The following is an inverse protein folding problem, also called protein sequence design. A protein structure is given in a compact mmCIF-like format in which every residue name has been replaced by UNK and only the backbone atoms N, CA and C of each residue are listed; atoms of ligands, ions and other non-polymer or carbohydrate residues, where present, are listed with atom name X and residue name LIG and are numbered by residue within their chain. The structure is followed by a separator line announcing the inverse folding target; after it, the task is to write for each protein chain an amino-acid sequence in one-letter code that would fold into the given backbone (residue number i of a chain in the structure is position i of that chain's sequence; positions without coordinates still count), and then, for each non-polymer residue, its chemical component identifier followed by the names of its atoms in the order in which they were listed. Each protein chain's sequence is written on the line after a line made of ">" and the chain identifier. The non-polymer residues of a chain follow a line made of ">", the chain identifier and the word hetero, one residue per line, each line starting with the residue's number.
data_IF_867950745990
#
_entry.id   IF_867950745990
#
_cell.length_a   1.000
_cell.length_b   1.000
_cell.length_c   1.000
_cell.angle_alpha   90.00
_cell.angle_beta   90.00
_cell.angle_gamma   90.00
#
_symmetry.space_group_name_H-M   'P 1'
#
loop_
_entity.id
_entity.type
_entity.pdbx_description
1 polymer ?
#
# COMPACT_ATOMS: atom_id res chain seq x y z
N UNK A 1 -7.08 3.88 11.55
CA UNK A 1 -8.60 3.90 11.66
C UNK A 1 -9.65 4.85 10.82
N UNK A 2 -8.38 6.41 11.15
CA UNK A 2 -9.34 8.50 11.20
C UNK A 2 -9.30 7.90 9.90
N UNK A 3 -7.74 7.32 9.21
CA UNK A 3 -7.28 7.52 7.86
C UNK A 3 -8.06 6.14 6.46
N UNK A 4 -8.83 5.50 7.50
CA UNK A 4 -9.23 4.90 6.65
C UNK A 4 -10.85 4.47 6.32
N UNK A 5 -11.12 5.61 7.49
CA UNK A 5 -12.68 5.79 7.10
C UNK A 5 -12.79 6.74 6.36
N UNK A 6 -11.93 7.69 6.13
CA UNK A 6 -12.19 8.89 5.21
C UNK A 6 -11.40 8.29 4.06
N UNK A 7 -10.43 7.81 3.47
CA UNK A 7 -10.15 6.99 2.11
C UNK A 7 -11.29 6.06 1.75
N UNK A 8 -12.03 5.09 2.96
CA UNK A 8 -12.70 4.42 2.29
C UNK A 8 -14.21 5.10 1.57
N UNK A 9 -14.38 5.87 2.13
CA UNK A 9 -15.70 7.20 1.66
C UNK A 9 -15.11 7.98 0.67
N UNK A 10 -13.94 8.20 0.32
CA UNK A 10 -13.04 8.75 -0.78
C UNK A 10 -13.16 8.14 -1.95
N UNK A 11 -12.87 6.60 -1.36
CA UNK A 11 -12.52 5.61 -2.93
C UNK A 11 -14.16 5.46 -3.11
N UNK A 12 -15.19 5.47 -2.53
CA UNK A 12 -16.25 5.45 -3.14
C UNK A 12 -17.01 6.08 -4.02
N UNK A 13 -16.70 7.11 -3.45
CA UNK A 13 -16.73 8.70 -4.39
C UNK A 13 -16.18 8.85 -5.73
N UNK A 14 -14.75 8.55 -6.15
CA UNK A 14 -13.89 9.27 -6.46
C UNK A 14 -13.33 7.63 -7.42
N UNK A 15 -14.04 6.84 -6.83
CA UNK A 15 -13.12 5.28 -7.53
C UNK A 15 -12.43 4.75 -7.01
N UNK A 16 -12.46 3.56 -6.52
CA UNK A 16 -11.45 2.97 -5.89
C UNK A 16 -9.73 3.16 -6.35
N UNK A 17 -9.64 3.02 -7.75
CA UNK A 17 -8.22 2.58 -8.86
C UNK A 17 -7.97 4.44 -8.10
N UNK A 18 -8.13 4.79 -8.36
CA UNK A 18 -7.34 6.96 -7.95
C UNK A 18 -6.91 6.78 -6.63
N UNK A 19 -8.25 6.20 -5.61
CA UNK A 19 -7.49 6.73 -4.16
C UNK A 19 -6.25 5.29 -4.18
N UNK A 20 -6.63 4.18 -4.71
CA UNK A 20 -5.66 3.74 -4.39
C UNK A 20 -4.07 3.92 -4.73
N UNK A 21 -3.72 4.84 -5.90
CA UNK A 21 -2.89 5.26 -6.61
C UNK A 21 -2.31 6.35 -5.26
N UNK A 22 -3.31 7.15 -5.16
CA UNK A 22 -2.75 8.20 -4.30
C UNK A 22 -2.26 8.06 -3.05
N UNK A 23 -3.22 7.28 -1.83
CA UNK A 23 -2.75 6.53 -0.94
C UNK A 23 -1.16 5.83 -0.86
N UNK A 24 -0.86 4.75 -2.16
CA UNK A 24 0.39 4.58 -2.15
C UNK A 24 1.42 5.75 -2.54
N UNK A 25 1.04 6.79 -3.44
CA UNK A 25 2.29 7.80 -3.80
C UNK A 25 2.11 8.59 -2.29
N UNK A 26 1.37 8.94 -1.48
CA UNK A 26 1.20 9.69 0.02
C UNK A 26 2.05 8.49 0.68
N UNK A 27 1.84 7.66 1.20
CA UNK A 27 2.94 6.51 1.49
C UNK A 27 4.34 6.95 1.21
N UNK A 28 4.56 6.64 -0.04
CA UNK A 28 6.02 6.84 -0.78
C UNK A 28 6.95 7.80 -0.19
N UNK A 29 5.72 9.01 -0.56
CA UNK A 29 6.78 10.04 -0.08
C UNK A 29 6.87 10.58 1.40
N UNK A 30 6.02 9.75 2.13
CA UNK A 30 6.05 10.12 3.69
C UNK A 30 7.39 9.24 4.16
N UNK A 31 7.64 7.75 3.56
CA UNK A 31 8.71 7.08 3.76
C UNK A 31 9.57 7.60 3.68
N UNK A 32 9.98 8.42 2.42
CA UNK A 32 11.35 9.07 2.01
C UNK A 32 11.34 10.30 2.58
N UNK A 33 10.57 10.72 3.15
CA UNK A 33 10.49 12.38 4.08
C UNK A 33 10.89 12.03 5.10
N UNK A 34 10.52 9.88 6.07
CA UNK A 34 10.94 9.88 7.28
C UNK A 34 12.58 9.40 6.88
N UNK A 35 13.42 8.90 6.15
CA UNK A 35 14.36 8.80 5.81
C UNK A 35 15.38 10.24 5.71
N UNK A 36 14.84 11.22 6.03
CA UNK A 36 15.78 12.67 5.76
C UNK A 36 15.44 13.06 7.10
N UNK A 37 14.35 12.91 7.75
CA UNK A 37 13.77 13.63 9.39
C UNK A 37 15.37 13.75 10.22
N UNK A 38 15.52 14.83 10.19
CA UNK A 38 16.90 15.43 11.09
C UNK A 38 16.28 15.66 12.77
N UNK A 39 15.11 15.93 12.78
CA UNK A 39 14.51 15.81 14.09
C UNK A 39 13.54 14.60 15.20
N UNK A 40 13.04 14.15 16.28
CA UNK A 40 12.31 13.71 16.97
C UNK A 40 10.62 14.16 16.60
N UNK A 41 10.59 15.60 16.76
CA UNK A 41 9.20 16.15 16.33
C UNK A 41 9.11 15.82 14.77
N UNK A 42 9.63 16.37 13.73
CA UNK A 42 9.30 15.88 12.15
C UNK A 42 9.59 14.04 12.01
N UNK A 43 9.94 13.48 12.59
CA UNK A 43 9.82 12.13 12.48
C UNK A 43 8.63 11.32 13.46
N UNK A 44 8.19 12.23 14.43
CA UNK A 44 6.77 11.20 14.72
C UNK A 44 5.20 11.78 13.81
N UNK A 45 5.68 13.10 13.40
CA UNK A 45 4.54 13.66 12.49
C UNK A 45 4.59 13.14 11.16
N UNK A 46 5.84 12.69 10.26
CA UNK A 46 5.66 11.90 9.51
C UNK A 46 5.17 10.31 9.47
N UNK A 47 5.54 9.80 10.91
CA UNK A 47 5.32 8.93 10.98
C UNK A 47 3.49 8.65 11.30
N UNK A 48 3.19 9.57 11.83
CA UNK A 48 1.54 9.59 12.08
C UNK A 48 0.85 9.88 10.50
N UNK A 49 1.35 10.91 9.52
CA UNK A 49 1.21 10.60 8.06
C UNK A 49 1.06 9.24 7.68
N UNK A 50 2.14 8.67 7.83
CA UNK A 50 2.22 7.09 7.06
C UNK A 50 1.56 6.29 7.49
N UNK A 51 0.74 6.17 8.83
CA UNK A 51 -0.07 5.59 9.46
C UNK A 51 -1.53 5.66 8.89
N UNK A 52 -1.69 7.27 8.78
CA UNK A 52 -3.07 7.50 7.83
C UNK A 52 -3.30 6.73 6.61
N UNK A 53 -1.95 7.08 5.62
CA UNK A 53 -1.95 6.92 4.38
C UNK A 53 -2.17 5.07 4.44
N UNK A 54 -1.27 4.53 4.97
CA UNK A 54 -1.17 3.17 5.15
C UNK A 54 -2.18 2.38 5.54
N UNK A 55 -2.99 2.85 6.40
CA UNK A 55 -4.48 2.29 6.94
C UNK A 55 -5.60 2.71 5.77
N UNK A 56 -5.52 4.17 5.25
CA UNK A 56 -6.24 4.40 3.84
C UNK A 56 -6.28 3.35 2.79
N UNK A 57 -5.32 3.19 2.49
CA UNK A 57 -4.64 2.00 1.49
C UNK A 57 -5.40 0.84 1.82
N UNK A 58 -4.89 0.33 2.89
CA UNK A 58 -5.46 -1.10 2.96
C UNK A 58 -6.92 -0.98 3.21
N UNK A 59 -7.80 -0.49 3.54
CA UNK A 59 -8.92 -0.56 3.72
C UNK A 59 -9.77 -0.67 2.27
N UNK A 60 -9.22 0.11 1.41
CA UNK A 60 -9.34 0.33 0.09
C UNK A 60 -9.19 -1.03 -0.99
N UNK A 61 -7.41 -1.44 -1.00
CA UNK A 61 -7.13 -2.66 -1.23
C UNK A 61 -7.90 -4.18 -1.15
N UNK A 62 -8.07 -4.62 0.26
CA UNK A 62 -8.87 -5.75 0.73
C UNK A 62 -10.28 -6.12 -0.60
N UNK A 63 -11.12 -4.98 -0.63
CA UNK A 63 -11.94 -4.38 -1.38
C UNK A 63 -11.65 -5.02 -2.72
N UNK A 64 -11.02 -4.13 -3.32
CA UNK A 64 -10.56 -3.80 -4.75
C UNK A 64 -9.86 -5.38 -5.15
N UNK A 65 -9.01 -6.25 -4.21
CA UNK A 65 -8.26 -7.52 -4.53
C UNK A 65 -9.99 -8.31 -4.55
N UNK A 66 -10.54 -8.39 -3.79
CA UNK A 66 -11.45 -9.33 -3.95
C UNK A 66 -12.33 -9.20 -5.00
N UNK A 67 -12.95 -7.98 -5.75
CA UNK A 67 -13.89 -7.52 -7.24
C UNK A 67 -13.39 -8.18 -8.12
N UNK A 68 -11.97 -8.30 -8.25
CA UNK A 68 -10.86 -8.41 -9.29
C UNK A 68 -10.43 -10.08 -9.34
N UNK A 69 -10.53 -10.92 -8.48
CA UNK A 69 -10.24 -12.24 -8.08
C UNK A 69 -11.63 -13.68 -8.63
N UNK A 70 -11.34 -14.37 -9.41
CA UNK A 70 -12.29 -15.54 -9.85
C UNK A 70 -12.45 -16.19 -8.39
N UNK A 71 -14.24 -16.38 -8.29
CA UNK A 71 -14.52 -17.22 -7.05
C UNK A 71 -13.46 -18.81 -6.28
N UNK A 72 -13.34 -19.29 -7.66
CA UNK A 72 -13.15 -20.53 -7.30
C UNK A 72 -11.65 -20.61 -6.56
N UNK A 73 -10.24 -19.17 -6.45
CA UNK A 73 -9.62 -19.61 -5.77
C UNK A 73 -9.57 -18.01 -4.66
N UNK A 74 -10.78 -17.68 -4.24
CA UNK A 74 -10.58 -16.24 -3.54
C UNK A 74 -10.10 -16.45 -2.52
N UNK A 75 -9.95 -17.55 -1.44
CA UNK A 75 -9.65 -17.81 -0.29
C UNK A 75 -8.38 -18.22 -0.29
N UNK A 76 -8.15 -18.78 -0.95
CA UNK A 76 -6.19 -19.18 -1.04
C UNK A 76 -5.08 -18.31 -1.55
N UNK A 77 -6.13 -17.14 -2.41
CA UNK A 77 -5.08 -16.23 -2.77
C UNK A 77 -5.18 -15.03 -2.05
N UNK A 78 -6.52 -14.47 -1.37
CA UNK A 78 -6.36 -13.88 -0.26
C UNK A 78 -5.20 -14.54 0.79
N UNK A 79 -5.42 -14.95 1.52
CA UNK A 79 -4.58 -15.76 2.68
C UNK A 79 -3.26 -15.98 1.86
N UNK A 80 -2.89 -15.92 0.90
CA UNK A 80 -1.36 -16.14 0.62
C UNK A 80 -1.05 -14.18 0.20
N UNK A 81 -2.06 -13.60 -0.01
CA UNK A 81 -1.05 -12.00 -0.23
C UNK A 81 -1.90 -11.18 0.99
N UNK A 82 -2.44 -11.86 2.07
CA UNK A 82 -3.15 -10.73 2.86
C UNK A 82 -1.91 -10.15 3.95
N UNK A 83 -1.04 -11.28 4.79
CA UNK A 83 -0.54 -11.00 5.71
C UNK A 83 0.53 -12.34 5.87
N UNK A 84 0.08 -13.44 6.17
CA UNK A 84 1.17 -14.46 7.02
C UNK A 84 2.61 -14.71 5.97
N UNK A 85 3.21 -15.03 4.89
CA UNK A 85 4.53 -14.71 4.15
C UNK A 85 4.61 -13.49 4.15
N UNK A 86 4.26 -11.57 4.44
CA UNK A 86 4.59 -10.84 4.01
C UNK A 86 5.40 -10.44 5.73
N UNK A 87 4.97 -10.54 6.23
CA UNK A 87 5.12 -10.47 7.90
C UNK A 87 6.98 -11.33 8.07
N UNK A 88 6.54 -12.73 7.33
CA UNK A 88 7.99 -13.20 7.66
C UNK A 88 9.20 -12.39 6.98
N UNK A 89 8.59 -12.29 5.40
CA UNK A 89 9.86 -11.61 4.80
C UNK A 89 10.00 -10.50 5.14
N UNK A 90 9.20 -9.38 5.74
CA UNK A 90 9.91 -8.63 6.31
C UNK A 90 10.53 -8.38 7.79
N UNK A 91 10.43 -9.38 8.29
CA UNK A 91 11.24 -9.72 9.74
C UNK A 91 12.63 -10.01 9.15
N UNK A 92 12.45 -10.91 7.94
CA UNK A 92 13.98 -11.10 7.32
C UNK A 92 14.82 -9.84 6.72
N UNK A 93 14.10 -9.38 5.89
CA UNK A 93 14.58 -7.98 5.50
C UNK A 93 14.98 -6.89 7.08
N UNK A 94 14.34 -6.88 7.98
CA UNK A 94 14.74 -6.07 8.65
C UNK A 94 15.74 -7.07 10.05
N UNK A 95 15.92 -7.81 10.12
CA UNK A 95 17.34 -8.78 10.37
C UNK A 95 18.23 -8.28 9.72
N UNK A 96 18.18 -8.03 8.45
CA UNK A 96 19.36 -7.67 7.70
C UNK A 96 19.74 -6.19 7.41
N UNK A 97 18.62 -5.70 7.89
CA UNK A 97 18.87 -3.99 7.97
C UNK A 97 19.18 -3.66 9.37
N UNK A 98 20.12 -3.65 9.62
CA UNK A 98 20.72 -3.04 11.43
C UNK A 98 20.17 -1.52 11.46
N UNK A 99 20.08 -0.75 10.58
CA UNK A 99 19.70 0.50 10.30
C UNK A 99 18.42 0.83 9.85
N UNK A 100 18.13 1.82 10.94
CA UNK A 100 16.39 1.92 10.97
C UNK A 100 15.97 3.03 9.55
N UNK A 101 17.59 3.94 9.61
CA UNK A 101 17.10 4.77 8.14
C UNK A 101 16.93 3.96 6.94
N UNK A 102 17.34 3.02 6.83
CA UNK A 102 17.88 1.92 5.69
C UNK A 102 16.71 0.53 5.55
N UNK A 103 16.10 0.37 6.42
CA UNK A 103 14.75 -0.08 6.86
C UNK A 103 13.97 0.70 6.07
N UNK A 104 13.24 2.19 6.37
CA UNK A 104 12.79 3.05 5.68
C UNK A 104 13.24 3.24 4.19
N UNK A 105 14.17 3.08 3.62
CA UNK A 105 14.49 2.85 2.34
C UNK A 105 14.41 2.08 1.76
N UNK A 106 14.31 0.85 1.94
CA UNK A 106 14.14 -0.52 1.61
C UNK A 106 12.60 -0.63 1.85
N UNK A 107 11.92 -0.13 2.78
CA UNK A 107 10.21 -0.22 2.49
C UNK A 107 9.80 0.60 1.60
N UNK A 108 10.51 1.85 1.03
CA UNK A 108 10.25 3.01 0.50
C UNK A 108 10.29 2.17 -0.94
N UNK A 109 11.59 1.56 -1.41
CA UNK A 109 11.85 0.84 -2.58
C UNK A 109 10.79 -0.64 -3.11
N UNK A 110 9.99 -1.47 -1.68
CA UNK A 110 9.07 -2.26 -2.07
C UNK A 110 7.90 -1.69 -2.23
N UNK A 111 7.65 -0.39 -1.88
CA UNK A 111 6.40 0.51 -2.14
C UNK A 111 6.41 0.89 -4.20
N UNK A 112 7.43 1.32 -4.19
CA UNK A 112 7.93 1.45 -5.70
C UNK A 112 6.89 0.61 -6.66
N UNK A 113 7.74 -0.52 -6.36
CA UNK A 113 6.95 -2.00 -6.88
C UNK A 113 5.50 -1.77 -7.31
N UNK A 114 4.19 -1.80 -6.12
CA UNK A 114 3.43 -1.67 -6.53
C UNK A 114 2.71 -0.10 -6.97
N UNK A 115 3.66 0.67 -6.59
CA UNK A 115 3.04 2.04 -7.79
C UNK A 115 3.05 2.12 -9.01
N UNK A 116 4.33 0.94 -9.35
CA UNK A 116 4.33 1.06 -10.49
C UNK A 116 3.14 -0.19 -11.68
N UNK A 117 3.15 -0.80 -10.47
CA UNK A 117 2.33 -2.18 -11.16
C UNK A 117 1.00 -1.84 -11.07
N UNK A 118 0.19 -0.81 -10.26
CA UNK A 118 -0.81 -0.48 -9.97
C UNK A 118 -1.28 0.09 -11.33
N UNK A 119 -0.54 0.53 -12.13
CA UNK A 119 -1.07 1.36 -13.23
C UNK A 119 -0.85 0.62 -14.37
N UNK A 120 -0.29 -0.46 -14.44
CA UNK A 120 -0.11 -1.22 -15.59
C UNK A 120 -1.50 -2.10 -15.45
N UNK A 121 -1.73 -3.04 -14.38
CA UNK A 121 -2.37 -3.33 -13.68
C UNK A 121 -4.24 -3.40 -14.03
N UNK A 122 -4.17 -1.69 -13.81
CA UNK A 122 -5.49 -1.03 -14.05
C UNK A 122 -5.46 -0.98 -15.91
N UNK A 123 -4.58 -0.76 -16.67
CA UNK A 123 -4.40 -0.54 -17.74
C UNK A 123 -4.97 -1.42 -18.45
N UNK A 124 -4.53 -2.86 -18.27
CA UNK A 124 -5.02 -4.25 -18.61
C UNK A 124 -6.90 -4.62 -18.26
N UNK A 125 -6.81 -3.94 -16.86
CA UNK A 125 -8.20 -4.63 -16.48
C UNK A 125 -9.25 -3.84 -17.00
N UNK A 126 -9.04 -2.34 -17.73
CA UNK A 126 -9.50 -1.68 -18.36
C UNK A 126 -9.75 -2.10 -19.57
N UNK A 127 -8.87 -3.01 -20.46
CA UNK A 127 -8.64 -3.34 -21.67
C UNK A 127 -9.70 -4.56 -21.50
N UNK A 128 -9.78 -5.69 -20.62
CA UNK A 128 -10.50 -6.78 -20.35
C UNK A 128 -12.35 -6.76 -20.31
N UNK A 129 -12.25 -5.44 -19.99
CA UNK A 129 -13.68 -4.62 -19.72
C UNK A 129 -14.70 -4.16 -20.64
N UNK A 130 -13.50 -4.03 -21.92
CA UNK A 130 -13.89 -3.35 -22.82
C UNK A 130 -14.39 -4.83 -24.34
N UNK A 131 -13.86 -5.68 -23.40
CA UNK A 131 -13.70 -7.15 -24.71
C UNK A 131 -14.48 -7.51 -24.60
N UNK A 132 -15.56 -7.78 -23.65
CA UNK A 132 -16.28 -8.79 -22.87
C UNK A 132 -17.91 -7.77 -22.70
#
# INVERSE_FOLDING_TARGET
>A
MIGAIVAGNLADIYGRKKILLIGTAGLLTSLLATSFAPSFGVFTFLRFLDMIFTGGKHCVSNPYFMENLPDKHRMWMATVVTYSPNYIIMALIAKLCEDWKTLSRVAAAITLLPLIMLPYAFLRCSCVKMKN
#
